data_IF_545999335940
#
_entry.id   IF_545999335940
#
_cell.length_a   1.000
_cell.length_b   1.000
_cell.length_c   1.000
_cell.angle_alpha   90.00
_cell.angle_beta   90.00
_cell.angle_gamma   90.00
#
_symmetry.space_group_name_H-M   'P 1'
#
loop_
_entity.id
_entity.type
_entity.pdbx_description
1 polymer ?
#
# COMPACT_ATOMS: atom_id res chain seq x y z
N UNK A 1 12.80 2.60 7.66
CA UNK A 1 12.96 1.06 7.76
C UNK A 1 11.82 0.86 7.77
N UNK A 2 11.36 0.73 9.07
CA UNK A 2 9.66 0.37 10.10
C UNK A 2 8.55 0.72 8.98
N UNK A 3 8.38 2.18 8.26
CA UNK A 3 7.66 2.51 7.79
C UNK A 3 7.36 2.03 6.09
N UNK A 4 8.21 1.24 5.95
CA UNK A 4 8.00 0.55 4.20
C UNK A 4 7.81 -1.20 4.79
N UNK A 5 7.47 -1.45 5.93
CA UNK A 5 6.97 -2.62 5.94
C UNK A 5 5.06 -2.68 6.32
N UNK A 6 5.31 -1.45 7.48
CA UNK A 6 3.91 -1.16 7.95
C UNK A 6 3.29 -0.63 6.19
N UNK A 7 3.58 -0.47 5.22
CA UNK A 7 3.00 -0.13 4.11
C UNK A 7 2.54 -1.43 3.38
N UNK A 8 3.56 -2.27 3.40
CA UNK A 8 3.87 -3.88 2.89
C UNK A 8 2.72 -4.30 3.08
N UNK A 9 2.45 -4.73 4.16
CA UNK A 9 1.42 -4.88 5.39
C UNK A 9 -0.07 -4.35 5.18
N UNK A 10 -0.18 -3.48 4.97
CA UNK A 10 -1.35 -2.68 4.36
C UNK A 10 -1.88 -3.06 3.06
N UNK A 11 -1.05 -2.95 2.59
CA UNK A 11 -1.09 -3.58 0.84
C UNK A 11 -2.14 -4.77 1.00
N UNK A 12 -0.96 -5.78 1.21
CA UNK A 12 -1.09 -7.35 1.00
C UNK A 12 -2.83 -6.65 2.28
N UNK A 13 -3.01 -6.80 3.37
CA UNK A 13 -4.24 -6.82 4.36
C UNK A 13 -5.65 -5.97 3.37
N UNK A 14 -5.19 -5.16 2.58
CA UNK A 14 -6.56 -4.50 1.77
C UNK A 14 -6.25 -5.76 0.46
N UNK A 15 -5.62 -6.32 -0.21
CA UNK A 15 -5.61 -7.07 -1.34
C UNK A 15 -6.42 -8.16 -0.36
N UNK A 16 -5.93 -8.71 0.56
CA UNK A 16 -6.91 -9.82 1.44
C UNK A 16 -7.98 -9.74 1.97
N UNK A 17 -8.56 -8.78 2.27
CA UNK A 17 -9.45 -7.47 1.91
C UNK A 17 -10.92 -7.99 0.61
N UNK A 18 -10.22 -8.10 -0.47
CA UNK A 18 -10.71 -8.36 -2.00
C UNK A 18 -10.58 -6.56 -2.34
N UNK A 19 -9.70 -5.90 -2.18
CA UNK A 19 -9.48 -4.83 -2.99
C UNK A 19 -8.69 -5.97 -4.06
N UNK A 20 -8.72 -4.60 -5.00
CA UNK A 20 -7.59 -4.84 -6.56
C UNK A 20 -6.08 -4.33 -6.28
N UNK A 21 -5.26 -4.70 -6.64
CA UNK A 21 -4.26 -4.26 -5.93
C UNK A 21 -3.61 -2.54 -6.29
N UNK A 22 -3.92 -2.14 -7.82
CA UNK A 22 -3.95 -0.93 -7.75
C UNK A 22 -5.01 -0.04 -6.59
N UNK A 23 -6.65 -0.42 -5.95
CA UNK A 23 -6.83 0.17 -5.37
C UNK A 23 -6.16 0.13 -3.88
N UNK A 24 -6.12 -0.90 -3.79
CA UNK A 24 -5.03 -1.00 -2.65
C UNK A 24 -3.72 -0.57 -2.08
N UNK A 25 -2.74 0.03 -3.39
CA UNK A 25 -1.78 0.71 -3.25
C UNK A 25 -2.45 2.23 -3.01
N UNK A 26 -3.48 2.66 -3.60
CA UNK A 26 -3.75 4.18 -3.57
C UNK A 26 -4.40 4.31 -2.40
N UNK A 27 -5.08 3.13 -1.41
CA UNK A 27 -5.50 3.64 -0.22
C UNK A 27 -4.69 3.90 0.61
N UNK A 28 -3.73 2.62 0.54
CA UNK A 28 -2.13 2.65 1.74
C UNK A 28 -1.53 4.17 1.15
N UNK A 29 -1.17 4.49 -0.08
CA UNK A 29 -0.15 5.78 -0.35
C UNK A 29 -1.50 6.94 0.22
N UNK A 30 -2.73 6.94 0.23
CA UNK A 30 -3.81 7.92 0.75
C UNK A 30 -3.77 7.77 2.62
N UNK A 31 -3.70 6.78 3.35
CA UNK A 31 -3.29 6.31 4.63
C UNK A 31 -1.79 7.01 5.14
N UNK A 32 -1.38 7.07 4.36
CA UNK A 32 0.38 7.19 4.49
C UNK A 32 0.56 9.01 3.84
N UNK A 33 0.00 9.10 3.13
CA UNK A 33 -0.19 10.76 2.49
C UNK A 33 1.31 10.38 1.43
N UNK A 34 1.48 9.44 1.02
CA UNK A 34 2.55 9.08 0.16
C UNK A 34 2.32 8.99 -1.50
N UNK A 35 3.10 8.94 -2.75
CA UNK A 35 2.53 8.85 -3.90
C UNK A 35 2.47 7.47 -4.23
N UNK A 36 1.33 7.05 -4.86
CA UNK A 36 1.09 5.77 -4.99
C UNK A 36 2.10 4.74 -6.29
N UNK A 37 3.28 5.80 -6.97
CA UNK A 37 4.20 5.40 -7.71
C UNK A 37 4.88 5.28 -6.68
N UNK A 38 5.00 5.92 -5.49
CA UNK A 38 6.11 5.35 -4.89
C UNK A 38 5.79 3.98 -3.94
N UNK A 39 5.01 3.76 -3.40
CA UNK A 39 4.24 2.81 -3.00
C UNK A 39 4.64 1.03 -3.95
N UNK A 40 4.59 1.35 -5.65
CA UNK A 40 4.47 0.60 -6.04
C UNK A 40 6.33 0.00 -6.67
N UNK A 41 7.23 1.33 -5.83
CA UNK A 41 8.30 0.66 -6.04
C UNK A 41 8.76 -0.42 -5.14
N UNK A 42 8.11 -0.18 -4.16
CA UNK A 42 8.38 -1.09 -2.76
C UNK A 42 7.71 -2.67 -2.71
N UNK A 43 6.87 -2.86 -3.80
CA UNK A 43 5.67 -3.95 -4.33
C UNK A 43 6.63 -4.17 -5.55
#
# INVERSE_FOLDING_TARGET
>A
MIAIIQIICLVLQLVASGLSDTEAIDSAAKQFGLDPNEVRKYL
#
